data_IF_702801064062
#
_entry.id   IF_702801064062
#
_cell.length_a   1.000
_cell.length_b   1.000
_cell.length_c   1.000
_cell.angle_alpha   90.00
_cell.angle_beta   90.00
_cell.angle_gamma   90.00
#
_symmetry.space_group_name_H-M   'P 1'
#
loop_
_entity.id
_entity.type
_entity.pdbx_description
1 polymer ?
#
# COMPACT_ATOMS: atom_id res chain seq x y z
N UNK A 1 0.90 -40.12 8.83
CA UNK A 1 1.57 -40.11 7.65
C UNK A 1 1.41 -38.45 7.49
N UNK A 2 1.79 -37.66 8.80
CA UNK A 2 2.21 -36.06 9.15
C UNK A 2 3.66 -35.87 9.30
N UNK A 3 4.43 -36.59 9.30
CA UNK A 3 6.04 -36.50 10.06
C UNK A 3 6.68 -36.34 8.65
N UNK A 4 6.47 -35.70 7.57
CA UNK A 4 7.87 -35.98 6.58
C UNK A 4 7.89 -34.68 5.79
N UNK A 5 6.20 -33.91 6.05
CA UNK A 5 6.21 -32.73 5.02
C UNK A 5 7.03 -31.54 6.41
N UNK A 6 7.02 -31.36 7.52
CA UNK A 6 7.84 -30.67 7.74
C UNK A 6 9.79 -31.07 7.92
N UNK A 7 9.83 -31.84 7.37
CA UNK A 7 11.36 -31.78 6.99
C UNK A 7 11.66 -31.21 5.69
N UNK A 8 10.85 -31.20 4.69
CA UNK A 8 11.42 -30.56 3.55
C UNK A 8 11.29 -29.08 3.35
N UNK A 9 10.49 -28.68 4.13
CA UNK A 9 10.46 -26.68 4.33
C UNK A 9 11.77 -26.17 5.11
N UNK A 10 12.38 -27.20 6.01
CA UNK A 10 13.83 -26.66 6.45
C UNK A 10 14.45 -26.87 5.70
N UNK A 11 15.00 -27.73 4.72
CA UNK A 11 15.90 -28.00 4.01
C UNK A 11 15.76 -26.64 2.77
N UNK A 12 14.53 -26.79 2.27
CA UNK A 12 14.62 -25.46 1.22
C UNK A 12 14.92 -24.10 1.62
N UNK A 13 14.56 -23.53 2.98
CA UNK A 13 14.45 -22.71 3.81
C UNK A 13 16.22 -22.58 4.06
N UNK A 14 17.18 -23.03 3.92
CA UNK A 14 18.77 -23.10 4.19
C UNK A 14 19.09 -22.72 2.72
N UNK A 15 18.63 -23.22 1.60
CA UNK A 15 19.61 -23.35 0.22
C UNK A 15 19.47 -21.72 -0.12
N UNK A 16 18.40 -20.82 -0.08
CA UNK A 16 17.94 -19.75 -0.60
C UNK A 16 18.88 -18.51 0.67
N UNK A 17 19.18 -18.59 0.93
CA UNK A 17 19.40 -17.55 2.32
C UNK A 17 20.73 -16.72 1.81
N UNK A 18 21.06 -16.34 1.04
CA UNK A 18 21.80 -15.97 0.17
C UNK A 18 22.31 -14.93 -0.94
N UNK A 19 21.00 -14.62 -1.19
CA UNK A 19 20.89 -13.71 -2.60
C UNK A 19 19.40 -12.41 -1.82
N UNK A 20 18.63 -12.75 -1.10
CA UNK A 20 17.43 -12.52 -0.78
C UNK A 20 17.24 -11.25 0.74
N UNK A 21 18.61 -10.50 0.64
CA UNK A 21 18.91 -9.83 2.08
C UNK A 21 18.59 -8.20 1.99
N UNK A 22 18.44 -7.89 0.88
CA UNK A 22 18.45 -6.27 0.90
C UNK A 22 17.26 -5.34 0.31
N UNK A 23 16.14 -5.78 0.60
CA UNK A 23 14.73 -5.42 -0.59
C UNK A 23 14.28 -4.48 1.10
N UNK A 24 13.99 -3.82 0.39
CA UNK A 24 12.64 -2.59 1.06
C UNK A 24 11.36 -2.97 0.42
N UNK A 25 10.61 -3.36 1.57
CA UNK A 25 9.12 -3.67 1.19
C UNK A 25 8.24 -2.88 1.23
N UNK A 26 6.96 -2.70 0.33
CA UNK A 26 6.03 -1.80 0.68
C UNK A 26 4.65 -2.57 0.23
N UNK A 27 4.05 -2.54 1.30
CA UNK A 27 2.49 -3.11 1.09
C UNK A 27 1.68 -2.66 0.72
N UNK A 28 1.29 -2.59 -0.44
CA UNK A 28 -0.20 -1.54 -0.83
C UNK A 28 -1.49 -2.38 -0.40
N UNK A 29 -1.83 -0.99 0.38
CA UNK A 29 -3.59 -2.12 1.05
C UNK A 29 -4.64 -0.92 1.00
N UNK A 30 -5.48 -1.03 1.06
CA UNK A 30 -6.97 -0.71 0.80
C UNK A 30 -7.48 -1.08 -0.22
N UNK A 31 -8.04 0.24 -0.65
CA UNK A 31 -9.28 -0.35 -2.27
C UNK A 31 -8.39 0.40 -3.50
N UNK A 32 -10.05 0.81 -4.04
CA UNK A 32 -9.75 1.10 -5.53
C UNK A 32 -8.68 1.92 -5.95
N UNK A 33 -8.86 2.78 -4.99
CA UNK A 33 -7.65 3.66 -5.60
C UNK A 33 -6.57 3.86 -5.01
N UNK A 34 -6.02 2.10 -4.50
CA UNK A 34 -4.62 1.87 -4.10
C UNK A 34 -4.63 0.67 -5.08
N UNK A 35 -5.48 0.15 -5.18
CA UNK A 35 -5.89 -0.81 -6.46
C UNK A 35 -4.86 -0.08 -7.94
N UNK A 36 -5.42 0.89 -8.04
CA UNK A 36 -5.29 1.97 -9.34
C UNK A 36 -6.15 1.74 -10.40
N UNK A 37 -6.98 2.81 -10.66
CA UNK A 37 -7.88 3.12 -12.14
C UNK A 37 -7.76 4.60 -12.56
N UNK A 38 -6.57 5.09 -12.41
CA UNK A 38 -5.88 5.56 -13.58
C UNK A 38 -6.05 5.70 -14.92
N UNK A 39 -6.75 5.78 -16.12
CA UNK A 39 -7.00 5.44 -17.14
C UNK A 39 -8.05 4.91 -17.54
N UNK A 40 -8.66 4.40 -16.45
CA UNK A 40 -9.85 3.52 -16.64
C UNK A 40 -11.24 4.08 -17.26
N UNK A 41 -11.70 3.89 -18.29
CA UNK A 41 -12.80 4.29 -18.78
C UNK A 41 -13.81 3.58 -19.75
N UNK A 42 -14.61 3.16 -19.09
CA UNK A 42 -15.98 1.81 -19.80
C UNK A 42 -15.30 0.49 -19.39
N UNK A 43 -14.60 0.36 -18.21
CA UNK A 43 -13.92 -0.62 -18.27
C UNK A 43 -12.37 -1.39 -19.27
N UNK A 44 -11.93 -0.21 -19.31
CA UNK A 44 -11.19 -0.56 -20.44
C UNK A 44 -9.86 0.26 -19.99
N UNK A 45 -8.73 0.02 -19.81
CA UNK A 45 -7.48 0.99 -19.47
C UNK A 45 -6.94 1.56 -21.23
N UNK A 46 -6.47 2.84 -20.69
CA UNK A 46 -6.01 3.07 -21.87
C UNK A 46 -4.67 2.71 -22.23
N UNK A 47 -3.61 2.12 -22.13
CA UNK A 47 -2.75 2.10 -21.71
C UNK A 47 -1.20 2.56 -21.52
N UNK A 48 -1.99 4.23 -21.07
CA UNK A 48 -1.08 4.92 -21.19
C UNK A 48 0.00 4.68 -19.83
N UNK A 49 1.15 4.88 -19.57
CA UNK A 49 1.92 5.15 -18.40
C UNK A 49 2.80 5.81 -18.57
N UNK A 50 2.32 6.52 -17.42
CA UNK A 50 3.63 8.00 -17.42
C UNK A 50 4.76 7.73 -17.07
N UNK A 51 5.58 8.33 -17.50
CA UNK A 51 7.17 8.55 -17.53
C UNK A 51 7.39 8.05 -15.64
N UNK A 52 7.05 8.75 -14.60
CA UNK A 52 7.01 8.82 -13.10
C UNK A 52 6.50 6.98 -12.94
N UNK A 53 6.00 6.00 -14.18
CA UNK A 53 5.31 4.66 -13.12
C UNK A 53 6.12 3.93 -13.95
N UNK A 54 6.88 4.25 -15.24
CA UNK A 54 8.13 3.29 -15.86
C UNK A 54 8.57 2.28 -15.26
N UNK A 55 8.35 1.15 -15.96
CA UNK A 55 9.50 -0.20 -14.80
C UNK A 55 10.69 -0.05 -14.84
N UNK A 56 11.42 -0.44 -13.50
CA UNK A 56 12.94 -0.01 -13.44
C UNK A 56 13.19 -1.29 -12.51
N UNK A 57 13.95 -2.30 -12.97
CA UNK A 57 14.71 -3.28 -13.01
C UNK A 57 15.24 -3.71 -11.15
N UNK A 58 14.92 -2.30 -10.48
CA UNK A 58 15.39 -2.52 -9.20
C UNK A 58 13.90 -2.11 -8.44
N UNK A 59 12.52 -2.07 -9.28
CA UNK A 59 11.59 -2.18 -8.74
C UNK A 59 10.86 -3.53 -8.87
N UNK A 60 10.63 -4.23 -7.63
CA UNK A 60 10.27 -5.65 -7.96
C UNK A 60 8.32 -5.66 -7.72
N UNK A 61 7.80 -6.53 -8.21
CA UNK A 61 6.31 -7.13 -7.75
C UNK A 61 6.40 -8.66 -6.70
N UNK A 62 6.07 -8.76 -5.85
CA UNK A 62 5.45 -9.82 -5.87
C UNK A 62 3.96 -10.36 -6.19
N UNK A 63 4.00 -11.39 -7.37
CA UNK A 63 2.83 -11.89 -7.55
C UNK A 63 2.05 -12.48 -6.86
N UNK A 64 1.28 -13.24 -6.97
CA UNK A 64 0.26 -14.38 -6.48
C UNK A 64 1.19 -15.57 -6.75
N UNK A 65 1.82 -16.05 -7.16
CA UNK A 65 2.49 -17.06 -7.15
C UNK A 65 3.96 -17.33 -6.03
N UNK A 66 3.74 -16.10 -5.05
CA UNK A 66 4.82 -15.79 -4.57
C UNK A 66 6.09 -15.33 -4.63
N UNK A 67 6.55 -15.37 -6.31
CA UNK A 67 7.45 -14.85 -6.57
C UNK A 67 7.42 -13.44 -6.91
N UNK A 68 9.05 -12.70 -6.90
CA UNK A 68 9.19 -11.69 -7.42
C UNK A 68 9.59 -11.50 -8.90
N UNK A 69 8.93 -10.54 -9.26
CA UNK A 69 9.22 -9.76 -10.96
C UNK A 69 9.53 -8.81 -10.63
N UNK A 70 9.75 -8.02 -12.15
CA UNK A 70 9.97 -6.50 -12.56
C UNK A 70 8.62 -5.75 -12.51
N UNK A 71 8.59 -4.95 -11.72
CA UNK A 71 7.11 -4.15 -11.14
C UNK A 71 6.87 -3.19 -12.93
N UNK A 72 5.59 -3.83 -13.28
CA UNK A 72 4.47 -3.11 -14.28
C UNK A 72 3.52 -2.57 -13.84
N UNK A 73 3.03 -1.46 -14.33
CA UNK A 73 1.45 -1.26 -14.40
C UNK A 73 0.94 -2.35 -15.33
N UNK A 74 -0.51 -2.42 -15.37
CA UNK A 74 -1.26 -1.95 -13.54
C UNK A 74 -0.61 -2.96 -12.63
N UNK A 75 -0.23 -2.91 -11.40
CA UNK A 75 0.28 -3.12 -10.54
C UNK A 75 -0.39 -4.05 -9.87
N UNK A 76 -1.78 -3.90 -9.60
CA UNK A 76 -2.67 -5.01 -9.37
C UNK A 76 -3.71 -6.13 -9.95
N UNK A 77 -2.94 -6.05 -11.36
CA UNK A 77 -3.83 -6.99 -12.51
C UNK A 77 -4.22 -8.50 -11.47
N UNK A 78 -2.99 -9.38 -11.02
CA UNK A 78 -3.48 -10.71 -10.67
C UNK A 78 -4.35 -10.71 -9.19
N UNK A 79 -4.69 -9.26 -8.50
CA UNK A 79 -4.93 -9.19 -7.10
C UNK A 79 -7.02 -9.11 -7.22
N UNK A 80 -6.86 -7.62 -8.17
CA UNK A 80 -8.35 -7.22 -8.28
C UNK A 80 -9.23 -8.13 -9.37
N UNK A 81 -9.81 -8.92 -9.42
CA UNK A 81 -10.22 -9.92 -10.09
C UNK A 81 -11.13 -9.67 -10.86
N UNK A 82 -12.10 -8.67 -9.66
CA UNK A 82 -13.44 -8.48 -9.81
C UNK A 82 -13.39 -6.68 -10.97
N UNK A 83 -12.14 -6.24 -11.15
CA UNK A 83 -12.00 -5.02 -11.54
C UNK A 83 -10.86 -4.85 -12.53
N UNK A 84 -11.11 -4.23 -13.68
CA UNK A 84 -9.96 -3.60 -14.75
C UNK A 84 -9.15 -2.39 -13.39
N UNK A 85 -7.76 -3.06 -13.61
CA UNK A 85 -6.61 -2.12 -12.67
C UNK A 85 -6.49 -1.17 -13.97
N UNK A 86 -5.92 0.28 -13.44
CA UNK A 86 -5.39 1.41 -14.46
C UNK A 86 -3.85 1.39 -13.60
N UNK A 87 -3.68 3.02 -14.18
CA UNK A 87 -2.61 3.32 -12.95
C UNK A 87 -2.89 3.51 -11.17
N UNK A 88 -1.76 3.36 -10.83
CA UNK A 88 -1.86 3.40 -9.28
C UNK A 88 -1.06 4.26 -8.91
N UNK A 89 -0.99 4.23 -7.06
CA UNK A 89 0.14 5.05 -6.97
C UNK A 89 1.72 4.84 -6.76
N UNK A 90 1.87 3.44 -6.74
CA UNK A 90 2.77 2.28 -6.13
C UNK A 90 4.43 2.38 -7.70
N UNK A 91 4.05 2.36 -8.63
CA UNK A 91 5.15 2.63 -9.24
C UNK A 91 5.50 4.02 -9.17
N UNK A 92 4.86 5.15 -9.53
CA UNK A 92 5.12 6.59 -8.90
C UNK A 92 5.83 6.57 -7.90
N UNK A 93 5.76 5.84 -6.74
CA UNK A 93 5.79 6.38 -5.22
C UNK A 93 7.36 5.38 -5.45
N UNK A 94 7.81 4.09 -6.04
CA UNK A 94 8.69 3.38 -6.07
C UNK A 94 9.93 4.31 -7.05
N UNK A 95 9.45 4.68 -7.67
CA UNK A 95 10.48 5.51 -8.45
C UNK A 95 11.20 6.88 -8.03
N UNK A 96 10.21 7.41 -7.06
CA UNK A 96 10.63 8.80 -6.75
C UNK A 96 11.24 8.57 -5.29
N UNK A 97 11.31 7.44 -4.60
CA UNK A 97 12.15 6.69 -3.42
C UNK A 97 13.01 6.35 -4.18
N UNK A 98 13.01 5.77 -5.33
CA UNK A 98 14.64 5.40 -5.85
C UNK A 98 15.59 6.81 -6.18
N UNK A 99 14.47 7.19 -6.54
CA UNK A 99 15.76 8.78 -7.19
C UNK A 99 15.99 9.77 -6.32
N UNK A 100 15.58 9.32 -5.35
CA UNK A 100 15.51 10.45 -3.92
C UNK A 100 16.63 10.21 -2.57
N UNK A 101 16.35 8.57 -2.46
CA UNK A 101 17.42 7.61 -1.83
C UNK A 101 17.69 6.29 -2.75
N UNK A 102 18.46 6.54 -3.35
CA UNK A 102 19.75 5.54 -4.15
C UNK A 102 20.33 4.83 -3.88
N UNK A 103 20.35 5.21 -1.88
CA UNK A 103 21.22 3.59 -0.85
C UNK A 103 20.06 3.18 -0.83
N UNK A 104 18.96 3.51 -0.72
CA UNK A 104 17.77 2.20 -0.31
C UNK A 104 17.75 0.89 -0.77
N UNK A 105 18.26 0.63 -1.82
CA UNK A 105 18.69 -0.66 -2.84
C UNK A 105 17.23 -0.97 -3.61
N UNK A 106 17.31 -2.38 -3.47
CA UNK A 106 16.34 -2.84 -4.06
C UNK A 106 14.49 -2.59 -3.27
N UNK A 107 13.61 -2.12 -4.47
CA UNK A 107 12.01 -2.05 -3.72
C UNK A 107 11.29 -3.26 -4.22
N UNK A 108 10.74 -3.55 -3.44
CA UNK A 108 9.68 -4.71 -3.28
C UNK A 108 7.83 -4.49 -2.84
N UNK A 109 7.41 -4.05 -4.37
CA UNK A 109 5.99 -3.59 -3.89
C UNK A 109 5.15 -5.19 -3.94
N UNK A 110 4.12 -5.02 -2.65
CA UNK A 110 3.45 -5.94 -2.30
C UNK A 110 2.01 -5.78 -2.42
N UNK A 111 0.88 -5.98 -3.33
CA UNK A 111 0.18 -5.87 -3.55
C UNK A 111 -1.09 -6.62 -3.13
N UNK A 112 -2.01 -5.59 -1.66
CA UNK A 112 -2.65 -6.72 -1.28
C UNK A 112 -3.68 -5.90 -1.53
N UNK A 113 -4.21 -4.93 -2.38
CA UNK A 113 -5.35 -4.51 -2.31
C UNK A 113 -6.63 -5.46 -3.11
N UNK A 114 -7.86 -5.25 -2.42
CA UNK A 114 -9.15 -5.82 -3.16
C UNK A 114 -9.49 -4.61 -3.54
N UNK A 115 -10.50 -4.53 -4.73
CA UNK A 115 -11.39 -3.22 -4.88
C UNK A 115 -12.63 -3.69 -3.90
N UNK A 116 -13.51 -2.67 -3.52
CA UNK A 116 -14.48 -2.76 -3.12
C UNK A 116 -14.78 -3.70 -2.04
N UNK A 117 -13.45 -3.67 -1.06
CA UNK A 117 -13.38 -4.12 0.46
C UNK A 117 -14.02 -3.51 1.18
N UNK A 118 -14.61 -4.04 2.81
CA UNK A 118 -14.40 -3.39 3.83
C UNK A 118 -13.26 -3.87 4.67
N UNK A 119 -13.12 -2.54 5.91
CA UNK A 119 -11.81 -3.19 6.68
C UNK A 119 -12.02 -4.54 7.48
N UNK A 120 -13.15 -4.17 7.73
CA UNK A 120 -13.50 -6.05 8.34
C UNK A 120 -13.16 -7.64 7.32
N UNK A 121 -12.95 -7.12 6.54
CA UNK A 121 -12.20 -8.26 5.30
C UNK A 121 -10.72 -8.42 5.58
N UNK A 122 -10.43 -7.25 6.52
CA UNK A 122 -8.80 -7.17 6.55
C UNK A 122 -8.53 -7.57 8.38
N UNK A 123 -9.37 -8.29 8.83
CA UNK A 123 -9.07 -8.55 10.25
C UNK A 123 -8.25 -10.04 10.13
N UNK A 124 -7.37 -10.28 11.52
CA UNK A 124 -6.54 -10.88 11.65
C UNK A 124 -7.13 -12.08 11.25
N UNK A 125 -6.03 -12.87 10.53
CA UNK A 125 -6.72 -14.18 10.03
C UNK A 125 -7.41 -14.22 8.76
N UNK A 126 -7.38 -13.47 8.15
CA UNK A 126 -8.31 -13.13 6.53
C UNK A 126 -7.22 -13.99 5.75
N UNK A 127 -7.49 -13.48 4.35
CA UNK A 127 -6.48 -14.42 3.25
C UNK A 127 -5.82 -13.12 2.84
N UNK A 128 -6.09 -12.23 2.66
CA UNK A 128 -5.68 -10.40 2.41
C UNK A 128 -4.40 -10.14 3.82
N UNK A 129 -4.69 -10.48 5.16
CA UNK A 129 -4.39 -10.30 6.32
C UNK A 129 -3.02 -11.16 6.35
N UNK A 130 -2.96 -12.27 5.82
CA UNK A 130 -1.75 -14.03 5.83
C UNK A 130 -0.84 -13.29 4.64
N UNK A 131 -1.45 -12.81 3.45
CA UNK A 131 -0.55 -12.14 2.62
C UNK A 131 0.57 -11.48 2.89
N UNK A 132 0.24 -11.01 3.87
CA UNK A 132 1.39 -9.33 4.42
C UNK A 132 1.87 -9.79 5.45
N UNK A 133 2.74 -11.12 5.76
CA UNK A 133 3.92 -11.33 6.65
C UNK A 133 4.86 -11.42 6.23
N UNK A 134 6.45 -10.75 6.64
CA UNK A 134 8.11 -10.79 6.39
C UNK A 134 8.74 -10.43 6.08
N UNK A 135 9.76 -9.12 6.66
CA UNK A 135 10.87 -8.09 6.26
C UNK A 135 10.92 -6.60 7.15
N UNK A 136 11.43 -5.40 6.89
CA UNK A 136 11.57 -4.32 6.87
C UNK A 136 10.60 -3.13 5.87
N UNK A 137 9.02 -3.58 6.91
CA UNK A 137 8.10 -3.30 6.24
C UNK A 137 7.44 -1.78 6.14
N UNK A 138 6.79 -1.44 4.77
CA UNK A 138 5.85 0.11 5.19
C UNK A 138 4.70 -0.41 4.38
N UNK A 139 3.53 -0.11 5.42
CA UNK A 139 2.72 -0.27 4.70
C UNK A 139 2.42 1.05 4.37
N UNK A 140 1.78 1.45 2.77
CA UNK A 140 0.87 2.15 2.09
C UNK A 140 -0.48 2.26 2.25
N UNK A 141 -1.33 2.78 3.03
CA UNK A 141 -3.21 1.98 3.17
C UNK A 141 -3.72 3.53 2.76
N UNK A 142 -4.93 2.91 1.61
CA UNK A 142 -5.95 3.99 0.90
C UNK A 142 -7.02 3.77 0.98
N UNK A 143 -7.77 3.88 2.11
CA UNK A 143 -9.18 3.16 2.29
C UNK A 143 -10.51 4.21 2.77
N UNK A 144 -11.69 3.46 2.88
CA UNK A 144 -12.76 4.33 3.34
C UNK A 144 -13.89 5.04 2.69
N UNK A 145 -13.43 5.30 1.27
CA UNK A 145 -14.66 5.67 0.73
C UNK A 145 -15.98 4.87 0.74
N UNK A 146 -15.99 3.86 0.79
CA UNK A 146 -17.04 2.69 0.69
C UNK A 146 -17.87 2.60 2.58
N UNK A 147 -16.81 3.14 3.34
CA UNK A 147 -17.64 3.69 4.90
C UNK A 147 -18.17 4.94 4.61
N UNK A 148 -18.01 5.80 4.13
CA UNK A 148 -18.76 7.33 3.22
C UNK A 148 -20.17 7.24 3.75
N UNK A 149 -20.91 5.91 2.90
CA UNK A 149 -22.07 5.60 2.82
C UNK A 149 -23.14 5.20 4.11
N UNK A 150 -22.72 5.31 4.91
CA UNK A 150 -24.04 4.78 6.46
C UNK A 150 -23.00 5.12 7.50
N UNK A 151 -23.42 5.23 8.57
CA UNK A 151 -23.62 6.03 9.56
C UNK A 151 -22.50 5.05 10.64
N UNK A 152 -21.93 3.43 10.09
CA UNK A 152 -20.42 3.01 10.35
C UNK A 152 -19.75 3.74 10.39
N UNK A 153 -19.49 5.22 9.47
CA UNK A 153 -18.64 5.94 9.46
C UNK A 153 -18.01 6.65 10.88
N UNK A 154 -18.98 6.24 12.23
CA UNK A 154 -18.74 6.83 13.44
C UNK A 154 -17.72 5.69 13.89
N UNK A 155 -17.48 4.68 13.45
CA UNK A 155 -16.91 3.38 14.04
C UNK A 155 -15.73 3.64 12.98
N UNK A 156 -15.32 4.61 12.14
CA UNK A 156 -14.39 4.26 11.42
C UNK A 156 -12.65 4.44 11.93
N UNK A 157 -12.83 5.23 12.69
CA UNK A 157 -11.85 6.09 13.66
C UNK A 157 -11.13 4.69 14.02
N UNK A 158 -12.19 4.08 15.10
CA UNK A 158 -11.50 3.06 16.24
C UNK A 158 -11.56 1.50 15.41
N UNK A 159 -12.15 1.21 14.10
CA UNK A 159 -11.92 0.08 13.21
C UNK A 159 -10.94 0.09 12.95
N UNK A 160 -9.97 1.60 12.43
CA UNK A 160 -8.88 2.00 11.71
C UNK A 160 -7.63 1.52 12.69
N UNK A 161 -7.95 2.02 13.95
CA UNK A 161 -6.56 2.07 15.26
C UNK A 161 -6.90 0.49 15.22
N UNK A 162 -7.52 -0.06 15.34
CA UNK A 162 -7.37 -1.81 15.79
C UNK A 162 -6.90 -2.45 14.56
N UNK A 163 -6.97 -1.90 13.01
CA UNK A 163 -6.60 -2.66 12.18
C UNK A 163 -5.15 -2.42 12.05
N UNK A 164 -4.30 -1.34 11.93
CA UNK A 164 -3.17 -0.94 12.34
C UNK A 164 -2.45 -1.25 13.53
N UNK A 165 -3.06 -1.62 14.62
CA UNK A 165 -2.27 -2.28 15.48
C UNK A 165 -2.34 -4.28 15.16
N UNK A 166 -3.06 -4.66 14.82
CA UNK A 166 -3.24 -5.89 14.34
C UNK A 166 -2.64 -6.37 13.26
N UNK A 167 -2.24 -5.60 12.54
CA UNK A 167 -1.20 -5.55 11.71
C UNK A 167 0.07 -5.73 12.02
N UNK A 168 0.38 -4.91 13.01
CA UNK A 168 1.70 -4.58 13.60
C UNK A 168 2.01 -6.03 14.60
N UNK A 169 0.83 -6.35 15.10
CA UNK A 169 1.23 -7.65 16.42
C UNK A 169 1.39 -8.97 15.35
N UNK A 170 0.72 -9.26 14.38
CA UNK A 170 1.42 -10.08 13.15
C UNK A 170 2.42 -10.15 12.73
N UNK A 171 2.39 -9.35 12.37
CA UNK A 171 3.83 -8.60 11.42
C UNK A 171 5.03 -8.88 12.63
N UNK A 172 4.38 -9.20 14.17
CA UNK A 172 5.77 -8.56 15.10
C UNK A 172 6.89 -7.84 15.10
N UNK A 173 6.24 -6.66 14.30
CA UNK A 173 7.03 -5.30 14.12
C UNK A 173 6.17 -3.49 14.55
N UNK A 174 6.05 -3.72 16.05
CA UNK A 174 5.13 -3.19 16.85
C UNK A 174 5.37 -1.16 16.48
N UNK A 175 6.65 -1.26 15.63
CA UNK A 175 7.38 0.30 15.37
C UNK A 175 6.94 0.04 13.78
N UNK A 176 6.11 -0.60 12.91
CA UNK A 176 6.03 -0.74 11.98
C UNK A 176 5.55 0.76 10.70
N UNK A 177 6.07 1.49 10.27
CA UNK A 177 6.04 2.55 9.44
C UNK A 177 4.44 2.22 8.61
N UNK A 178 3.36 3.12 8.86
CA UNK A 178 2.26 3.31 7.86
C UNK A 178 1.87 4.74 7.55
N UNK A 179 1.59 4.53 6.11
CA UNK A 179 1.26 6.21 5.47
C UNK A 179 0.18 5.92 5.14
N UNK A 180 -0.93 6.40 5.76
CA UNK A 180 -2.69 6.38 5.10
C UNK A 180 -2.94 7.83 4.54
N UNK A 181 -3.71 7.83 3.76
CA UNK A 181 -4.10 8.84 2.57
C UNK A 181 -5.46 9.19 3.24
N UNK A 182 -5.87 10.33 3.31
CA UNK A 182 -6.98 11.14 3.78
C UNK A 182 -7.71 11.11 2.45
N UNK A 183 -9.27 11.09 2.17
CA UNK A 183 -9.40 10.73 1.19
C UNK A 183 -9.75 12.03 0.19
N UNK A 184 -9.38 11.83 -1.31
CA UNK A 184 -9.73 13.01 -1.81
C UNK A 184 -11.34 13.08 -2.60
N UNK A 185 -12.03 12.43 -2.08
CA UNK A 185 -13.40 12.09 -3.45
C UNK A 185 -14.63 12.68 -2.08
N UNK A 186 -15.54 13.08 -2.77
CA UNK A 186 -17.17 13.23 -1.63
C UNK A 186 -17.54 11.95 -1.94
N UNK A 187 -17.42 10.80 -1.96
CA UNK A 187 -18.58 10.00 -2.64
C UNK A 187 -20.06 9.57 -1.66
N UNK A 188 -19.94 9.93 -0.40
CA UNK A 188 -21.27 9.64 0.69
C UNK A 188 -21.19 10.58 1.95
N UNK A 189 -22.22 10.90 2.50
CA UNK A 189 -22.38 12.15 3.52
C UNK A 189 -21.39 11.95 4.32
N UNK A 190 -21.00 10.58 4.61
CA UNK A 190 -20.14 10.72 6.03
C UNK A 190 -18.72 11.46 5.61
N UNK A 191 -18.18 11.50 4.16
CA UNK A 191 -16.84 11.84 3.72
C UNK A 191 -15.83 12.48 4.74
N UNK A 192 -16.48 13.79 5.70
CA UNK A 192 -15.73 14.69 6.09
C UNK A 192 -15.11 14.21 7.69
N UNK A 193 -16.68 12.66 8.04
CA UNK A 193 -16.02 12.55 9.38
C UNK A 193 -15.33 11.22 9.05
N UNK A 194 -15.18 10.56 7.62
CA UNK A 194 -14.14 9.59 7.91
C UNK A 194 -12.47 10.27 7.57
N UNK A 195 -12.54 11.56 6.71
CA UNK A 195 -11.35 12.47 6.66
C UNK A 195 -10.99 12.69 8.05
N UNK A 196 -11.91 13.46 8.60
CA UNK A 196 -11.18 13.87 10.50
C UNK A 196 -10.70 12.74 11.21
N UNK A 197 -11.30 11.57 10.91
CA UNK A 197 -10.92 10.33 11.57
C UNK A 197 -9.48 9.72 10.93
N UNK A 198 -9.05 9.77 9.85
CA UNK A 198 -7.58 9.55 8.51
C UNK A 198 -6.74 10.62 9.46
N UNK A 199 -7.51 12.15 9.33
CA UNK A 199 -6.23 13.66 9.81
C UNK A 199 -6.05 13.18 11.22
N UNK A 200 -6.76 13.65 12.13
CA UNK A 200 -6.32 13.06 13.64
C UNK A 200 -6.02 11.91 13.91
N UNK A 201 -5.95 10.94 12.98
CA UNK A 201 -4.77 9.59 13.95
C UNK A 201 -3.52 9.97 14.57
N UNK A 202 -3.76 9.71 15.76
CA UNK A 202 -2.57 9.46 16.72
C UNK A 202 -1.81 8.35 17.39
N UNK A 203 -1.16 7.70 16.08
CA UNK A 203 -0.99 6.27 16.39
C UNK A 203 1.27 6.69 16.29
N UNK A 204 1.72 6.20 17.29
CA UNK A 204 3.31 6.28 16.59
C UNK A 204 3.80 5.59 15.23
N UNK A 205 4.46 6.39 14.77
CA UNK A 205 4.97 5.69 13.50
C UNK A 205 3.97 5.42 12.20
N UNK A 206 2.71 6.09 12.28
CA UNK A 206 1.69 6.33 11.75
C UNK A 206 1.70 8.16 11.40
N UNK A 207 2.06 8.22 9.20
CA UNK A 207 1.36 9.63 9.14
C UNK A 207 0.39 9.37 8.10
N UNK A 208 -0.10 10.83 7.87
CA UNK A 208 -1.40 11.03 7.42
C UNK A 208 -0.88 11.72 6.24
N UNK A 209 -1.20 11.39 4.77
CA UNK A 209 -1.08 12.63 3.53
C UNK A 209 -2.19 12.87 3.20
N UNK A 210 -2.51 14.26 2.70
CA UNK A 210 -3.84 14.24 1.78
C UNK A 210 -4.27 14.36 0.67
N UNK A 211 -4.91 13.79 0.12
CA UNK A 211 -5.31 13.69 -1.35
C UNK A 211 -6.35 14.79 -1.34
N UNK A 212 -6.57 15.21 -0.94
CA UNK A 212 -8.36 16.67 -0.67
C UNK A 212 -7.35 17.62 -2.14
N UNK A 213 -8.02 17.94 -2.89
CA UNK A 213 -7.57 18.42 -4.43
C UNK A 213 -7.33 17.67 -5.49
N UNK A 214 -6.98 16.33 -5.20
CA UNK A 214 -6.05 15.67 -6.68
C UNK A 214 -7.46 15.26 -7.27
N UNK A 215 -7.39 15.65 -8.84
CA UNK A 215 -8.70 15.31 -9.44
C UNK A 215 -8.53 14.09 -9.81
N UNK A 216 -10.33 13.86 -9.74
CA UNK A 216 -11.18 12.99 -9.49
C UNK A 216 -11.34 12.36 -10.92
N UNK A 217 -11.81 11.19 -11.38
CA UNK A 217 -12.46 10.86 -12.90
C UNK A 217 -13.55 11.05 -13.11
N UNK A 218 -14.36 10.68 -13.68
CA UNK A 218 -15.50 11.09 -14.34
C UNK A 218 -16.63 10.36 -13.54
N UNK A 219 -15.93 9.07 -12.77
CA UNK A 219 -17.46 8.34 -11.79
C UNK A 219 -17.25 9.18 -10.41
N UNK A 220 -16.27 10.60 -10.53
CA UNK A 220 -16.87 11.41 -8.88
C UNK A 220 -15.99 10.60 -7.84
N UNK A 221 -15.40 9.30 -8.12
CA UNK A 221 -14.84 8.80 -6.89
C UNK A 221 -13.24 8.69 -7.25
N UNK A 222 -12.68 8.13 -8.22
CA UNK A 222 -11.51 7.58 -8.36
C UNK A 222 -10.61 8.73 -8.72
N UNK A 223 -8.94 7.84 -8.30
CA UNK A 223 -8.10 8.90 -9.10
C UNK A 223 -7.85 8.93 -10.40
N UNK A 224 -7.99 10.52 -10.80
CA UNK A 224 -7.22 10.40 -12.45
C UNK A 224 -5.86 9.79 -12.58
N UNK A 225 -5.34 8.93 -13.74
CA UNK A 225 -3.87 8.84 -13.89
C UNK A 225 -2.53 10.00 -13.20
N UNK A 226 -2.73 10.66 -13.33
CA UNK A 226 -2.20 12.00 -13.25
C UNK A 226 -2.14 12.51 -11.67
N UNK A 227 -2.93 12.14 -10.54
CA UNK A 227 -3.34 12.67 -9.34
C UNK A 227 -2.82 11.13 -8.86
N UNK A 228 -2.91 9.63 -9.83
CA UNK A 228 -2.46 8.72 -9.36
C UNK A 228 -0.85 8.93 -9.44
N UNK A 229 0.13 9.77 -10.57
CA UNK A 229 1.37 9.90 -10.01
C UNK A 229 1.67 11.03 -9.13
N UNK A 230 0.75 12.20 -9.18
CA UNK A 230 0.81 12.80 -8.09
C UNK A 230 0.85 12.52 -6.69
N UNK A 231 0.07 11.76 -5.94
CA UNK A 231 -0.23 10.57 -4.89
C UNK A 231 1.20 9.84 -4.28
N UNK A 232 1.40 9.17 -5.52
CA UNK A 232 2.68 8.04 -5.10
C UNK A 232 3.62 9.12 -4.77
N UNK A 233 4.22 10.33 -5.30
CA UNK A 233 5.32 10.89 -5.13
C UNK A 233 4.64 11.85 -3.73
N UNK A 234 3.72 12.60 -3.06
CA UNK A 234 3.32 12.86 -1.51
C UNK A 234 3.39 11.68 -0.69
N UNK A 235 3.54 10.35 -1.11
CA UNK A 235 3.45 8.80 -0.76
C UNK A 235 4.91 8.94 -0.25
N UNK A 236 5.65 9.21 -1.01
CA UNK A 236 6.92 9.27 -1.24
C UNK A 236 7.73 10.02 -0.27
N UNK A 237 7.48 11.17 -0.07
CA UNK A 237 7.67 12.44 0.38
C UNK A 237 7.64 11.92 1.70
N UNK A 238 6.20 11.59 2.37
CA UNK A 238 6.36 11.11 3.73
C UNK A 238 6.88 9.91 4.27
N UNK A 239 7.28 9.01 3.23
CA UNK A 239 8.28 7.84 3.77
C UNK A 239 9.37 8.37 4.04
N UNK A 240 10.18 8.94 2.90
CA UNK A 240 11.37 9.82 3.42
C UNK A 240 11.74 10.45 4.66
N UNK A 241 10.64 10.74 5.17
CA UNK A 241 10.50 11.97 5.85
C UNK A 241 11.04 11.01 7.21
N UNK A 242 10.28 9.58 7.31
CA UNK A 242 10.99 8.36 8.03
C UNK A 242 11.77 8.76 8.62
N UNK A 243 13.24 8.51 7.98
CA UNK A 243 14.49 8.53 7.61
C UNK A 243 15.33 9.78 8.56
N UNK A 244 14.25 10.98 8.49
CA UNK A 244 15.22 12.23 9.10
C UNK A 244 15.35 12.26 10.69
N UNK A 245 14.54 11.56 11.05
CA UNK A 245 13.94 10.98 12.27
C UNK A 245 14.86 10.42 12.95
N UNK A 246 15.79 9.16 12.51
CA UNK A 246 17.13 8.41 12.32
C UNK A 246 18.49 9.15 12.78
N UNK A 247 18.86 9.80 11.69
CA UNK A 247 19.63 11.06 11.77
C UNK A 247 19.67 12.16 12.87
N UNK A 248 18.36 12.18 13.75
CA UNK A 248 18.87 13.40 14.63
C UNK A 248 19.06 12.68 15.96
N UNK A 249 18.58 11.11 16.57
CA UNK A 249 19.18 10.29 17.45
C UNK A 249 20.64 9.91 17.13
N UNK A 250 21.51 9.99 15.97
CA UNK A 250 22.72 9.04 15.96
C UNK A 250 23.85 10.82 16.02
N UNK A 251 23.35 11.63 16.18
CA UNK A 251 24.35 13.09 16.49
C UNK A 251 24.15 13.84 18.22
N UNK A 252 23.39 12.55 19.17
CA UNK A 252 23.68 12.98 20.57
C UNK A 252 24.51 12.06 20.97
N UNK A 253 26.19 11.72 20.72
CA UNK A 253 27.01 11.49 21.40
C UNK A 253 27.78 12.51 21.68
#
# INVERSE_FOLDING_TARGET
MVTCIFLIILVVSLANKTTDRNKNIFILGGQSNMSGRGGVVNNIFDGFIPPECQSNSSILRLTKGLTYEEAKEPIHQDNDFFAICGICPGMSFANFVLKNDPKIGVIGLVPCDVGATNISQWSQGSIFYNQMLNRTWTLLWYQGETETLNDDAKLYKSRLYKFFTDVRDDLNTPSLPIIQVALASKFGPYTEEIRQAQLETQLQNVKTVDANGLKIGPDFVLLSTPSEVQLGQILANAFLGFGSARNSLEVID
#
